data_IF_713016697790
#
_entry.id   IF_713016697790
#
_cell.length_a   1.000
_cell.length_b   1.000
_cell.length_c   1.000
_cell.angle_alpha   90.00
_cell.angle_beta   90.00
_cell.angle_gamma   90.00
#
_symmetry.space_group_name_H-M   'P 1'
#
loop_
_entity.id
_entity.type
_entity.pdbx_description
1 polymer ?
#
# COMPACT_ATOMS: atom_id res chain seq x y z
N UNK A 1 -25.31 -0.20 -19.58
CA UNK A 1 -24.37 -1.49 -20.49
C UNK A 1 -24.66 -2.68 -19.47
N UNK A 2 -25.12 -3.45 -20.38
CA UNK A 2 -25.06 -5.21 -20.00
C UNK A 2 -23.87 -5.49 -19.54
N UNK A 3 -24.29 -6.71 -18.69
CA UNK A 3 -22.96 -7.00 -18.42
C UNK A 3 -21.98 -8.49 -19.28
N UNK A 4 -21.21 -8.93 -19.42
CA UNK A 4 -20.24 -9.58 -20.08
C UNK A 4 -20.09 -10.49 -19.58
N UNK A 5 -20.30 -11.57 -20.00
CA UNK A 5 -20.56 -13.04 -18.94
C UNK A 5 -18.93 -13.92 -20.04
N UNK A 6 -17.87 -14.96 -19.23
CA UNK A 6 -17.68 -15.29 -19.70
C UNK A 6 -17.17 -16.58 -19.01
N UNK A 7 -17.10 -18.11 -19.43
CA UNK A 7 -16.95 -19.00 -18.87
C UNK A 7 -15.52 -19.84 -18.88
N UNK A 8 -15.54 -21.17 -17.61
CA UNK A 8 -14.84 -22.27 -17.58
C UNK A 8 -13.29 -21.89 -18.16
N UNK A 9 -12.28 -22.07 -18.83
CA UNK A 9 -10.74 -21.93 -18.86
C UNK A 9 -10.47 -20.36 -19.69
N UNK A 10 -11.25 -20.17 -20.32
CA UNK A 10 -11.20 -18.68 -20.64
C UNK A 10 -11.08 -17.68 -19.77
N UNK A 11 -12.10 -17.52 -18.47
CA UNK A 11 -12.16 -16.84 -17.83
C UNK A 11 -11.17 -16.74 -16.92
N UNK A 12 -11.20 -18.24 -16.48
CA UNK A 12 -9.69 -18.18 -15.94
C UNK A 12 -8.47 -17.88 -16.50
N UNK A 13 -8.05 -18.00 -17.65
CA UNK A 13 -6.90 -17.65 -18.01
C UNK A 13 -6.74 -15.84 -18.19
N UNK A 14 -7.97 -15.24 -18.89
CA UNK A 14 -8.07 -13.77 -18.81
C UNK A 14 -7.95 -13.19 -17.61
N UNK A 15 -8.19 -13.81 -16.42
CA UNK A 15 -7.85 -13.68 -14.85
C UNK A 15 -6.30 -13.62 -14.70
N UNK A 16 -5.98 -14.07 -14.69
CA UNK A 16 -4.52 -14.91 -14.69
C UNK A 16 -3.63 -13.95 -15.64
N UNK A 17 -4.02 -14.15 -16.98
CA UNK A 17 -3.08 -12.66 -17.61
C UNK A 17 -3.80 -11.34 -16.78
N UNK A 18 -4.46 -10.88 -16.65
CA UNK A 18 -4.54 -9.29 -16.00
C UNK A 18 -3.73 -9.26 -14.79
N UNK A 19 -4.12 -10.84 -13.70
CA UNK A 19 -3.09 -10.40 -12.73
C UNK A 19 -1.04 -10.37 -13.22
N UNK A 20 -0.90 -11.02 -13.85
CA UNK A 20 0.63 -11.39 -14.42
C UNK A 20 1.13 -9.96 -15.22
N UNK A 21 -0.03 -9.14 -15.82
CA UNK A 21 0.12 -7.79 -16.60
C UNK A 21 0.13 -6.68 -14.78
N UNK A 22 -0.26 -6.95 -14.30
CA UNK A 22 -0.40 -5.83 -13.19
C UNK A 22 0.78 -5.84 -12.39
N UNK A 23 0.92 -7.66 -12.06
CA UNK A 23 2.45 -8.07 -10.96
C UNK A 23 3.74 -7.49 -12.05
N UNK A 24 3.62 -7.98 -13.07
CA UNK A 24 4.91 -7.57 -14.24
C UNK A 24 5.13 -5.64 -13.60
N UNK A 25 4.09 -4.78 -13.78
CA UNK A 25 4.39 -3.73 -14.07
C UNK A 25 4.88 -3.54 -12.16
N UNK A 26 4.25 -3.96 -11.50
CA UNK A 26 4.81 -3.97 -9.88
C UNK A 26 6.02 -3.99 -9.44
N UNK A 27 6.53 -5.68 -10.00
CA UNK A 27 7.67 -6.16 -10.00
C UNK A 27 9.05 -5.39 -10.43
N UNK A 28 8.38 -4.44 -11.24
CA UNK A 28 10.15 -3.81 -11.52
C UNK A 28 10.20 -2.49 -10.21
N UNK A 29 9.58 -2.28 -9.35
CA UNK A 29 9.39 -1.26 -8.32
C UNK A 29 10.43 -2.01 -7.27
N UNK A 30 10.69 -3.53 -7.28
CA UNK A 30 11.16 -3.91 -5.70
C UNK A 30 12.52 -4.62 -5.96
N UNK A 31 12.69 -3.95 -4.29
CA UNK A 31 14.12 -4.14 -3.91
C UNK A 31 15.02 -3.09 -4.39
N UNK A 32 16.30 -3.18 -3.87
CA UNK A 32 17.19 -2.68 -4.40
C UNK A 32 17.44 -1.83 -5.73
N UNK A 33 17.47 -3.04 -6.34
CA UNK A 33 17.49 -2.70 -8.12
C UNK A 33 16.40 -2.11 -8.60
N UNK A 34 14.95 -1.75 -7.74
CA UNK A 34 14.01 -1.67 -8.06
C UNK A 34 13.92 -0.28 -9.18
N UNK A 35 13.22 -0.07 -10.14
CA UNK A 35 12.84 0.95 -10.78
C UNK A 35 11.72 2.18 -10.85
N UNK A 36 11.73 2.61 -11.31
CA UNK A 36 10.95 3.90 -11.33
C UNK A 36 9.86 3.79 -12.49
N UNK A 37 8.48 3.79 -12.03
CA UNK A 37 7.72 3.67 -12.91
C UNK A 37 7.01 5.02 -13.39
N UNK A 38 6.86 5.15 -14.61
CA UNK A 38 5.99 6.30 -15.15
C UNK A 38 4.57 6.22 -15.43
N UNK A 39 3.64 6.90 -14.66
CA UNK A 39 2.17 6.87 -15.06
C UNK A 39 1.74 7.76 -15.62
N UNK A 40 1.03 8.01 -16.94
CA UNK A 40 0.14 8.98 -17.24
C UNK A 40 -0.66 9.20 -16.59
N UNK A 41 -1.32 10.46 -16.12
CA UNK A 41 -2.37 10.69 -15.65
C UNK A 41 -3.19 11.49 -16.67
N UNK A 42 -4.48 11.74 -16.56
CA UNK A 42 -5.50 12.33 -17.17
C UNK A 42 -5.42 13.92 -16.94
N UNK A 43 -4.95 14.38 -15.81
CA UNK A 43 -4.75 15.36 -15.74
C UNK A 43 -3.34 15.80 -14.99
N UNK A 44 -2.36 16.77 -15.30
CA UNK A 44 -1.43 17.31 -15.02
C UNK A 44 -0.23 16.33 -15.64
N UNK A 45 1.03 16.49 -15.55
CA UNK A 45 2.07 16.01 -15.46
C UNK A 45 2.04 14.37 -15.49
N UNK A 46 3.19 13.41 -16.26
CA UNK A 46 3.39 12.13 -15.84
C UNK A 46 3.84 12.37 -14.26
N UNK A 47 3.40 10.96 -13.55
CA UNK A 47 3.32 10.63 -12.43
C UNK A 47 4.89 9.93 -12.56
N UNK A 48 6.08 10.03 -11.50
CA UNK A 48 6.90 8.96 -11.42
C UNK A 48 7.12 9.11 -10.17
N UNK A 49 6.70 7.22 -9.98
CA UNK A 49 6.72 6.49 -8.67
C UNK A 49 7.35 5.29 -8.33
N UNK A 50 7.98 4.84 -7.33
CA UNK A 50 8.73 3.71 -6.91
C UNK A 50 7.89 2.87 -6.03
N UNK A 51 6.47 3.46 -5.73
CA UNK A 51 5.84 2.42 -4.98
C UNK A 51 4.62 1.57 -5.56
N UNK A 52 5.07 0.41 -4.56
CA UNK A 52 3.90 -0.81 -5.67
C UNK A 52 2.70 -0.73 -5.56
N UNK A 53 2.29 0.26 -3.96
CA UNK A 53 0.53 0.34 -4.02
C UNK A 53 0.18 1.20 -5.23
N UNK A 54 0.73 2.72 -5.10
CA UNK A 54 0.79 3.58 -6.45
C UNK A 54 0.47 3.13 -7.66
N UNK A 55 1.36 2.52 -8.16
CA UNK A 55 1.73 1.42 -9.56
C UNK A 55 0.76 0.77 -9.26
N UNK A 56 0.35 0.02 -8.46
CA UNK A 56 -1.17 -1.17 -8.57
C UNK A 56 -2.49 -0.64 -8.97
N UNK A 57 -2.86 0.34 -8.16
CA UNK A 57 -4.22 1.51 -7.91
C UNK A 57 -4.24 2.28 -9.03
N UNK A 58 -3.26 2.74 -10.35
CA UNK A 58 -3.04 3.42 -11.62
C UNK A 58 -3.18 2.22 -12.59
N UNK A 59 -3.07 0.88 -12.59
CA UNK A 59 -3.00 -0.11 -13.88
C UNK A 59 -4.56 -0.07 -14.06
N UNK A 60 -5.10 0.12 -15.06
CA UNK A 60 -6.18 -0.09 -15.57
C UNK A 60 -5.89 -1.01 -17.13
N UNK A 61 -6.69 -1.91 -17.48
CA UNK A 61 -6.31 -3.03 -18.11
C UNK A 61 -7.92 -2.47 -19.40
N UNK A 62 -7.30 -2.82 -20.81
CA UNK A 62 -8.63 -2.60 -21.80
C UNK A 62 -9.61 -3.60 -21.88
N UNK A 63 -9.08 -4.72 -21.79
CA UNK A 63 -9.88 -5.82 -21.89
C UNK A 63 -10.90 -6.11 -20.36
N UNK A 64 -11.98 -6.11 -20.49
CA UNK A 64 -12.54 -6.00 -18.90
C UNK A 64 -12.68 -7.27 -18.10
N UNK A 65 -12.17 -8.53 -18.80
CA UNK A 65 -11.87 -9.65 -18.06
C UNK A 65 -10.45 -9.54 -17.76
N UNK A 66 -9.42 -9.46 -17.92
CA UNK A 66 -8.39 -9.10 -17.73
C UNK A 66 -8.12 -8.04 -16.52
N UNK A 67 -8.94 -6.92 -16.94
CA UNK A 67 -8.67 -6.23 -15.67
C UNK A 67 -9.49 -6.46 -14.43
N UNK A 68 -10.30 -7.15 -14.58
CA UNK A 68 -10.77 -8.04 -13.49
C UNK A 68 -10.11 -8.82 -12.18
N UNK A 69 -8.90 -9.72 -13.07
CA UNK A 69 -8.01 -10.23 -12.89
C UNK A 69 -6.45 -9.30 -12.42
N UNK A 70 -6.56 -8.07 -12.67
CA UNK A 70 -5.84 -6.79 -11.99
C UNK A 70 -6.38 -6.32 -11.25
N UNK A 71 -7.90 -5.89 -10.83
CA UNK A 71 -8.56 -5.85 -9.82
C UNK A 71 -8.26 -6.50 -8.48
N UNK A 72 -8.26 -7.85 -8.39
CA UNK A 72 -8.26 -8.65 -7.58
C UNK A 72 -6.65 -8.71 -6.62
N UNK A 73 -5.64 -8.39 -7.56
CA UNK A 73 -3.84 -7.65 -6.94
C UNK A 73 -4.12 -6.70 -6.42
N UNK A 74 -4.37 -5.72 -7.27
CA UNK A 74 -4.54 -4.31 -6.62
C UNK A 74 -5.54 -4.53 -5.15
N UNK A 75 -6.44 -4.75 -4.92
CA UNK A 75 -7.10 -5.20 -3.50
C UNK A 75 -6.29 -5.79 -2.78
N UNK A 76 -5.53 -6.79 -3.08
CA UNK A 76 -4.35 -7.44 -1.97
C UNK A 76 -3.31 -5.88 -1.70
N UNK A 77 -2.75 -5.33 -3.04
CA UNK A 77 -1.62 -4.56 -2.22
C UNK A 77 -2.51 -3.10 -1.72
N UNK A 78 -4.24 -3.29 -1.64
CA UNK A 78 -4.38 -1.59 -0.71
C UNK A 78 -4.71 -2.36 0.48
N UNK A 79 -5.31 -3.43 1.13
CA UNK A 79 -5.32 -4.13 1.88
C UNK A 79 -3.70 -4.67 2.74
N UNK A 80 -2.90 -4.77 1.95
CA UNK A 80 -1.70 -5.36 2.96
C UNK A 80 -0.84 -3.37 3.35
N UNK A 81 -1.55 -2.71 2.49
CA UNK A 81 -1.44 -1.29 2.75
C UNK A 81 -1.94 -0.57 4.14
N UNK A 82 -2.99 -1.00 4.07
CA UNK A 82 -4.38 -0.49 5.19
C UNK A 82 -3.98 -1.27 6.58
N UNK A 83 -3.01 -2.39 6.35
CA UNK A 83 -3.07 -3.13 7.54
C UNK A 83 -1.49 -3.01 7.84
N UNK A 84 -0.61 -3.04 7.24
CA UNK A 84 1.12 -3.20 7.72
C UNK A 84 1.91 -1.86 7.14
N UNK A 85 0.99 -1.26 5.80
CA UNK A 85 1.24 0.29 5.50
C UNK A 85 3.26 0.34 4.60
N UNK A 86 3.88 -1.24 4.37
CA UNK A 86 4.47 -1.57 4.00
C UNK A 86 4.34 -2.88 3.06
N UNK A 87 5.39 -3.34 2.64
CA UNK A 87 5.56 -4.47 1.76
C UNK A 87 4.17 -5.13 0.46
N UNK A 88 3.68 -4.06 -0.13
CA UNK A 88 2.92 -4.09 -1.15
C UNK A 88 3.00 -5.00 -1.93
N UNK A 89 4.08 -4.28 -2.56
CA UNK A 89 4.51 -5.53 -3.86
C UNK A 89 5.27 -6.79 -3.45
N UNK A 90 5.80 -7.12 -2.27
CA UNK A 90 6.49 -8.15 -2.03
C UNK A 90 4.55 -9.00 -1.91
N UNK A 91 3.56 -9.03 -0.94
CA UNK A 91 2.24 -9.44 -1.54
C UNK A 91 1.85 -9.76 -2.81
N UNK A 92 1.68 -8.41 -3.21
CA UNK A 92 1.33 -8.24 -5.04
C UNK A 92 2.47 -9.65 -5.50
N UNK A 93 3.77 -9.74 -5.55
CA UNK A 93 4.43 -11.02 -5.66
C UNK A 93 3.77 -12.32 -5.58
N UNK A 94 3.69 -12.67 -4.38
CA UNK A 94 3.13 -13.97 -3.78
C UNK A 94 1.61 -13.94 -4.22
N UNK A 95 0.63 -13.01 -4.26
CA UNK A 95 -0.72 -13.12 -4.97
C UNK A 95 -0.60 -13.94 -6.23
N UNK A 96 0.10 -13.28 -7.21
CA UNK A 96 0.24 -13.57 -8.64
C UNK A 96 1.16 -15.03 -8.76
N UNK A 97 2.37 -15.43 -7.61
CA UNK A 97 2.77 -16.33 -7.80
C UNK A 97 1.78 -17.53 -7.15
N UNK A 98 0.98 -17.28 -6.16
CA UNK A 98 0.19 -18.74 -5.96
C UNK A 98 -1.06 -18.73 -6.69
N UNK A 99 -1.40 -17.46 -7.57
CA UNK A 99 -2.30 -17.94 -8.62
C UNK A 99 -1.95 -18.67 -9.51
N UNK A 100 -0.38 -18.36 -10.60
CA UNK A 100 0.07 -18.84 -11.22
C UNK A 100 0.34 -20.19 -11.44
N UNK A 101 1.00 -20.72 -10.10
CA UNK A 101 1.35 -21.87 -9.41
C UNK A 101 -0.17 -22.91 -9.45
N UNK A 102 -1.09 -22.11 -8.60
CA UNK A 102 -2.68 -22.57 -8.13
C UNK A 102 -3.29 -23.33 -9.83
N UNK A 103 -3.21 -21.95 -10.66
CA UNK A 103 -3.41 -22.77 -11.97
C UNK A 103 -3.61 -23.99 -13.15
N UNK A 104 -1.69 -23.80 -12.64
CA UNK A 104 -1.34 -25.22 -13.40
C UNK A 104 -1.82 -26.63 -12.55
N UNK A 105 -2.08 -26.39 -11.18
CA UNK A 105 -2.44 -27.71 -10.64
C UNK A 105 -3.80 -27.65 -10.78
N UNK A 106 -4.74 -26.77 -11.01
CA UNK A 106 -6.17 -27.04 -11.56
C UNK A 106 -6.34 -27.22 -12.72
N UNK A 107 -5.47 -26.91 -13.82
CA UNK A 107 -5.39 -27.55 -15.30
C UNK A 107 -4.97 -29.25 -15.08
N UNK A 108 -4.35 -29.01 -14.21
CA UNK A 108 -3.38 -30.84 -14.19
C UNK A 108 -4.73 -32.07 -13.66
N UNK A 109 -6.12 -31.15 -13.10
CA UNK A 109 -6.93 -31.63 -12.46
C UNK A 109 -7.42 -31.90 -11.09
N UNK A 110 -6.25 -31.47 -10.30
CA UNK A 110 -6.38 -31.05 -8.71
C UNK A 110 -8.02 -30.78 -8.29
N UNK A 111 -8.35 -31.25 -7.20
CA UNK A 111 -9.62 -30.16 -7.03
C UNK A 111 -9.31 -29.41 -6.14
N UNK A 112 -10.11 -27.89 -6.59
CA UNK A 112 -10.17 -26.51 -6.25
C UNK A 112 -9.96 -26.80 -4.63
N UNK A 113 -10.95 -27.65 -3.96
CA UNK A 113 -11.16 -27.17 -2.47
C UNK A 113 -10.17 -28.37 -1.82
N UNK A 114 -9.31 -29.15 -2.22
CA UNK A 114 -8.16 -29.53 -1.67
C UNK A 114 -7.07 -28.32 -2.11
N UNK A 115 -6.81 -28.25 -3.21
CA UNK A 115 -6.07 -26.92 -3.84
C UNK A 115 -5.84 -25.79 -2.46
N UNK A 116 -7.24 -25.58 -2.14
CA UNK A 116 -7.38 -24.46 -1.00
C UNK A 116 -7.24 -24.74 0.40
N UNK A 117 -7.60 -25.73 0.90
CA UNK A 117 -7.44 -26.47 2.26
C UNK A 117 -5.55 -26.68 2.15
N UNK A 118 -4.73 -27.03 1.03
CA UNK A 118 -3.52 -27.07 1.20
C UNK A 118 -2.49 -25.66 1.26
N UNK A 119 -3.33 -24.77 0.63
CA UNK A 119 -3.10 -23.11 0.79
C UNK A 119 -3.09 -22.66 2.31
N UNK A 120 -4.44 -22.71 1.98
CA UNK A 120 -4.93 -22.38 3.98
C UNK A 120 -3.80 -22.79 4.81
N UNK A 121 -3.48 -24.16 5.02
CA UNK A 121 -2.69 -25.25 5.74
C UNK A 121 -1.33 -24.16 5.76
N UNK A 122 -0.72 -24.14 4.59
CA UNK A 122 0.90 -23.75 4.26
C UNK A 122 0.92 -22.40 5.03
N UNK A 123 -0.64 -21.57 4.56
CA UNK A 123 -0.24 -19.58 5.03
C UNK A 123 -0.08 -19.94 6.96
N UNK A 124 -0.82 -20.76 7.68
CA UNK A 124 -1.04 -20.80 8.91
C UNK A 124 0.14 -21.39 9.55
N UNK A 125 0.91 -22.43 8.87
CA UNK A 125 2.10 -22.93 9.02
C UNK A 125 3.36 -21.55 8.85
N UNK A 126 3.03 -20.98 7.76
CA UNK A 126 3.67 -19.82 7.53
C UNK A 126 4.19 -18.57 8.49
N UNK A 127 2.28 -18.47 8.81
CA UNK A 127 2.57 -16.94 9.43
C UNK A 127 3.06 -17.48 10.38
N UNK A 128 2.91 -18.62 12.04
CA UNK A 128 3.59 -18.93 12.65
C UNK A 128 4.59 -19.28 12.98
N UNK A 129 5.68 -19.45 11.90
CA UNK A 129 7.07 -19.31 11.59
C UNK A 129 7.75 -17.89 11.10
N UNK A 130 6.56 -17.24 10.74
CA UNK A 130 7.08 -15.86 10.26
C UNK A 130 6.59 -14.66 12.03
N UNK A 131 6.12 -15.23 12.57
CA UNK A 131 5.95 -14.63 14.26
C UNK A 131 6.93 -14.94 15.13
N UNK A 132 7.87 -16.05 14.53
CA UNK A 132 8.63 -16.46 15.45
C UNK A 132 10.10 -15.87 14.86
N UNK A 133 10.06 -15.47 13.80
CA UNK A 133 11.04 -14.58 13.32
C UNK A 133 10.86 -13.10 13.08
N UNK A 134 10.11 -12.39 13.66
CA UNK A 134 9.72 -11.13 13.62
C UNK A 134 10.37 -10.68 15.22
N UNK A 135 11.42 -9.63 14.60
CA UNK A 135 11.46 -9.00 15.69
C UNK A 135 10.83 -7.51 15.91
N UNK A 136 10.63 -7.87 16.99
CA UNK A 136 9.66 -6.42 17.72
C UNK A 136 11.10 -5.56 18.07
N UNK A 137 9.69 -4.01 17.47
CA UNK A 137 10.93 -2.60 17.48
C UNK A 137 10.55 -2.43 19.06
N UNK A 138 11.41 -1.84 19.64
CA UNK A 138 11.47 -0.85 21.15
C UNK A 138 10.64 0.21 20.36
N UNK A 139 9.76 0.93 20.76
CA UNK A 139 8.87 2.62 20.53
C UNK A 139 9.91 3.33 21.19
N UNK A 140 10.70 3.01 22.09
CA UNK A 140 11.53 4.17 22.53
C UNK A 140 12.88 4.28 22.06
N UNK A 141 12.92 3.41 21.36
CA UNK A 141 14.46 3.36 20.60
C UNK A 141 14.63 4.11 19.29
N UNK A 142 15.03 5.32 19.56
CA UNK A 142 15.08 5.96 18.33
C UNK A 142 15.85 5.47 16.95
N UNK A 143 17.10 5.07 17.19
CA UNK A 143 17.32 4.12 16.09
C UNK A 143 16.92 3.40 15.16
N UNK A 144 16.16 2.20 16.20
CA UNK A 144 15.32 1.38 15.85
C UNK A 144 13.90 2.16 14.85
N UNK A 145 13.21 2.62 15.15
CA UNK A 145 12.60 3.67 14.73
C UNK A 145 12.82 4.51 13.40
N UNK A 146 14.25 4.88 13.62
CA UNK A 146 14.74 5.35 12.04
C UNK A 146 15.12 4.56 11.17
N UNK A 147 15.19 3.37 11.92
CA UNK A 147 15.72 2.19 10.61
C UNK A 147 14.73 1.53 9.63
N UNK A 148 13.59 1.87 10.73
CA UNK A 148 11.83 1.59 9.92
C UNK A 148 11.83 2.22 8.66
N UNK A 149 11.79 3.92 9.56
CA UNK A 149 11.30 5.06 8.44
C UNK A 149 12.18 5.20 7.62
N UNK A 150 13.66 4.76 7.53
CA UNK A 150 14.75 4.87 6.17
C UNK A 150 14.21 3.54 5.20
N UNK A 151 13.78 2.63 5.92
CA UNK A 151 13.67 1.80 4.62
C UNK A 151 12.58 2.11 3.89
N UNK A 152 11.77 2.63 4.74
CA UNK A 152 10.23 2.80 3.75
C UNK A 152 10.52 4.04 2.95
N UNK A 153 11.52 5.09 3.17
CA UNK A 153 11.87 5.80 2.41
C UNK A 153 13.29 5.78 1.51
N UNK A 154 13.00 4.40 1.01
CA UNK A 154 14.15 3.89 0.22
C UNK A 154 15.38 4.32 0.57
N UNK A 155 15.80 3.89 2.11
CA UNK A 155 16.97 4.01 2.47
C UNK A 155 17.80 5.33 3.00
N UNK A 156 16.87 6.18 2.82
CA UNK A 156 17.15 7.26 3.73
C UNK A 156 17.08 7.54 4.66
N UNK A 157 18.27 8.00 5.20
CA UNK A 157 18.29 8.26 7.07
C UNK A 157 17.62 9.32 7.53
N UNK A 158 18.17 10.20 6.31
CA UNK A 158 17.65 12.13 7.00
C UNK A 158 15.85 11.84 7.31
N UNK A 159 15.37 11.22 6.54
CA UNK A 159 13.83 11.46 6.24
C UNK A 159 13.41 9.97 7.83
N UNK A 160 14.23 9.25 8.07
CA UNK A 160 14.08 8.04 8.59
C UNK A 160 14.65 8.37 10.24
N UNK A 161 15.50 9.63 10.10
CA UNK A 161 15.43 10.12 11.58
C UNK A 161 14.42 11.13 12.21
N UNK A 162 14.42 12.16 10.97
CA UNK A 162 13.16 13.20 11.10
C UNK A 162 12.04 12.39 11.77
N UNK A 163 11.58 11.28 11.03
CA UNK A 163 10.47 10.76 11.59
C UNK A 163 10.50 10.05 12.88
N UNK A 164 11.59 9.56 12.81
CA UNK A 164 11.57 9.23 14.42
C UNK A 164 11.75 10.37 15.30
N UNK A 165 12.49 11.14 15.32
CA UNK A 165 12.21 12.32 16.09
C UNK A 165 10.75 13.12 16.40
N UNK A 166 9.95 12.94 15.30
CA UNK A 166 8.53 13.24 15.43
C UNK A 166 7.46 12.13 16.11
N UNK A 167 8.08 11.19 15.79
CA UNK A 167 7.20 9.86 16.29
C UNK A 167 7.72 9.92 18.18
N UNK A 168 8.94 10.14 18.46
CA UNK A 168 9.31 10.47 19.61
C UNK A 168 8.84 11.63 20.54
N UNK A 169 8.28 12.87 19.79
CA UNK A 169 7.38 14.12 20.32
C UNK A 169 6.38 13.70 21.02
N UNK A 170 5.78 13.28 19.45
CA UNK A 170 4.32 13.01 19.56
C UNK A 170 3.27 11.66 20.78
N UNK A 171 4.62 10.70 20.84
CA UNK A 171 4.36 9.36 21.49
C UNK A 171 3.25 8.25 20.56
N UNK A 172 3.01 7.40 21.20
CA UNK A 172 2.63 6.11 20.82
C UNK A 172 1.44 6.08 20.56
N UNK A 173 0.02 7.24 20.72
CA UNK A 173 -0.85 7.82 20.09
C UNK A 173 -0.70 9.05 19.36
N UNK A 174 0.38 9.48 18.95
CA UNK A 174 0.34 10.74 17.92
C UNK A 174 0.15 10.06 16.97
N UNK A 175 -0.55 11.23 15.77
CA UNK A 175 -0.61 11.12 14.37
C UNK A 175 0.60 11.97 13.73
N UNK A 176 1.43 11.22 13.00
CA UNK A 176 2.02 11.67 11.96
C UNK A 176 2.07 11.90 10.88
N UNK A 177 1.46 12.89 10.08
CA UNK A 177 1.26 13.38 8.84
C UNK A 177 2.32 13.78 7.93
N UNK A 178 2.44 13.56 6.52
CA UNK A 178 3.63 13.90 5.56
C UNK A 178 2.49 14.78 4.49
N UNK A 179 3.02 15.82 4.17
CA UNK A 179 2.54 16.81 3.61
C UNK A 179 3.67 17.42 2.67
N UNK A 180 3.29 17.71 1.58
CA UNK A 180 4.42 18.19 0.66
C UNK A 180 4.11 19.82 0.55
N UNK A 181 5.60 20.11 1.37
CA UNK A 181 5.81 21.67 1.82
C UNK A 181 5.76 22.75 0.46
N UNK A 182 5.46 23.88 1.08
CA UNK A 182 6.14 25.01 0.03
C UNK A 182 7.48 25.64 0.40
N UNK A 183 8.54 25.27 0.99
CA UNK A 183 9.57 25.56 1.57
C UNK A 183 10.64 24.36 0.75
N UNK A 184 11.88 25.01 0.69
CA UNK A 184 12.38 23.65 -0.14
C UNK A 184 13.50 23.03 1.04
N UNK A 185 13.31 23.20 2.06
CA UNK A 185 13.50 22.29 3.81
C UNK A 185 12.71 21.57 4.09
N UNK A 186 13.06 20.11 4.50
CA UNK A 186 12.07 19.48 5.11
C UNK A 186 11.73 19.83 6.93
N UNK A 187 10.76 20.47 6.97
CA UNK A 187 10.61 20.57 8.35
C UNK A 187 9.38 19.85 9.07
N UNK A 188 9.86 19.77 10.24
CA UNK A 188 9.09 19.05 11.61
C UNK A 188 8.39 19.83 12.05
N UNK A 189 7.34 20.23 11.94
CA UNK A 189 5.85 21.04 12.58
C UNK A 189 5.55 19.95 13.82
N UNK A 190 5.16 20.62 15.10
CA UNK A 190 4.17 19.53 16.05
C UNK A 190 3.03 20.84 16.75
N UNK A 191 2.18 20.28 16.75
CA UNK A 191 1.01 20.85 17.25
C UNK A 191 0.50 19.87 18.26
N UNK A 192 -0.07 20.43 19.35
CA UNK A 192 -0.67 20.18 20.81
C UNK A 192 -2.18 20.23 20.09
N UNK A 193 -2.52 18.73 20.38
CA UNK A 193 -3.60 18.83 20.14
C UNK A 193 -4.23 18.05 18.60
N UNK A 194 -5.43 18.12 18.44
CA UNK A 194 -6.19 17.86 17.47
C UNK A 194 -5.86 18.74 16.06
N UNK A 195 -5.23 18.78 14.80
CA UNK A 195 -5.43 20.17 14.02
C UNK A 195 -6.51 19.03 12.72
N UNK A 196 -7.54 20.29 12.30
CA UNK A 196 -8.44 19.87 11.49
C UNK A 196 -8.38 20.42 10.23
N UNK A 197 -8.43 19.70 9.12
CA UNK A 197 -8.25 19.80 7.85
C UNK A 197 -9.46 21.23 7.15
N UNK A 198 -10.79 20.94 7.89
CA UNK A 198 -11.85 21.89 7.70
C UNK A 198 -12.66 22.07 9.60
N UNK A 199 -12.78 23.42 9.25
CA UNK A 199 -13.07 24.41 10.32
C UNK A 199 -14.26 24.33 10.52
N UNK A 200 -14.93 25.24 10.72
CA UNK A 200 -16.70 25.43 10.79
C UNK A 200 -17.06 25.60 9.35
N UNK A 201 -18.13 24.55 9.51
CA UNK A 201 -19.49 24.93 8.11
C UNK A 201 -19.64 25.99 8.13
N UNK A 202 -19.76 26.78 9.09
CA UNK A 202 -20.51 27.96 9.13
C UNK A 202 -20.18 28.85 10.28
N UNK A 203 -19.53 30.00 10.50
CA UNK A 203 -19.24 31.28 11.47
C UNK A 203 -20.17 31.24 12.23
N UNK A 204 -21.62 30.60 12.21
CA UNK A 204 -22.64 30.79 12.87
C UNK A 204 -22.58 29.54 14.29
N UNK A 205 -21.75 28.71 14.15
CA UNK A 205 -21.42 27.59 15.38
C UNK A 205 -20.56 27.68 15.74
N UNK A 206 -19.94 29.23 16.16
CA UNK A 206 -18.65 29.60 17.04
C UNK A 206 -19.83 30.35 18.14
N UNK A 207 -19.62 29.51 19.50
CA UNK A 207 -20.39 30.21 20.35
C UNK A 207 -19.83 30.96 21.67
N UNK A 208 -17.97 31.45 21.20
CA UNK A 208 -17.82 31.94 22.47
C UNK A 208 -16.93 33.25 21.67
N UNK A 209 -16.75 34.55 22.17
CA UNK A 209 -16.38 35.32 21.24
C UNK A 209 -14.75 35.38 20.93
N UNK A 210 -14.26 34.20 22.26
CA UNK A 210 -12.89 34.27 22.42
C UNK A 210 -12.30 33.57 20.71
N UNK A 211 -12.97 33.10 20.68
CA UNK A 211 -13.25 32.34 18.88
C UNK A 211 -12.75 33.23 17.49
N UNK A 212 -13.49 34.61 18.36
CA UNK A 212 -13.86 35.55 16.88
C UNK A 212 -12.81 35.94 16.61
N UNK A 213 -11.93 36.40 17.52
CA UNK A 213 -10.94 37.18 17.08
C UNK A 213 -9.71 36.64 16.54
N UNK A 214 -9.56 35.04 16.47
CA UNK A 214 -8.18 34.47 15.41
C UNK A 214 -8.93 34.54 14.14
N UNK A 215 -10.42 35.03 13.62
CA UNK A 215 -10.48 34.40 12.13
C UNK A 215 -10.63 35.90 11.36
N UNK A 216 -9.95 36.95 11.90
CA UNK A 216 -9.59 38.98 11.21
C UNK A 216 -8.23 38.61 10.75
#
# INVERSE_FOLDING_TARGET
MGKQITYDELARRKAVEGVQKLAKAVKATLGPAGKNVIIEKSFGGPQVTKDGVTVAKEIELEDPFENMGAKLVREVASKTNDVAGDGTTTATVLAEAILTIGQRYLTSGVDPNHLRAGIDAAVATVTEQLAGMAKKIDNKSRDEIAQVGAISANNDMEIGNLLADAMLKVGREGVVTVEEGKSFKTELEHVDGMQFDKGYISPYFIRSEEHTSELQ
#
